data_IF_287809497112
#
_entry.id   IF_287809497112
#
_cell.length_a   1.000
_cell.length_b   1.000
_cell.length_c   1.000
_cell.angle_alpha   90.00
_cell.angle_beta   90.00
_cell.angle_gamma   90.00
#
_symmetry.space_group_name_H-M   'P 1'
#
loop_
_entity.id
_entity.type
_entity.pdbx_description
1 polymer ?
#
# COMPACT_ATOMS: atom_id res chain seq x y z
N UNK A 1 6.08 41.03 -24.11
CA UNK A 1 7.89 39.84 -24.55
C UNK A 1 8.59 39.75 -22.99
N UNK A 2 8.85 38.83 -22.99
CA UNK A 2 9.10 37.73 -21.19
C UNK A 2 8.27 37.18 -21.23
N UNK A 3 7.70 35.96 -22.11
CA UNK A 3 7.58 34.90 -20.91
C UNK A 3 8.46 34.41 -20.21
N UNK A 4 8.65 34.23 -18.75
CA UNK A 4 9.38 32.91 -18.03
C UNK A 4 8.96 31.45 -18.02
N UNK A 5 9.26 31.00 -18.79
CA UNK A 5 8.72 29.54 -18.47
C UNK A 5 9.59 28.42 -17.27
N UNK A 6 8.64 28.37 -16.67
CA UNK A 6 9.29 28.08 -15.51
C UNK A 6 9.12 26.83 -15.94
N UNK A 7 10.38 26.01 -15.60
CA UNK A 7 11.17 24.33 -16.38
C UNK A 7 10.69 23.71 -14.43
N UNK A 8 9.37 22.80 -14.56
CA UNK A 8 9.30 22.23 -13.99
C UNK A 8 10.05 20.93 -13.93
N UNK A 9 10.77 20.90 -12.82
CA UNK A 9 11.99 20.13 -11.90
C UNK A 9 11.27 18.52 -11.88
N UNK A 10 11.55 17.68 -12.62
CA UNK A 10 11.18 16.49 -12.82
C UNK A 10 11.64 15.81 -11.17
N UNK A 11 10.73 15.43 -10.58
CA UNK A 11 10.86 15.16 -8.94
C UNK A 11 10.51 13.76 -9.56
N UNK A 12 12.05 13.41 -9.83
CA UNK A 12 11.82 11.17 -9.74
C UNK A 12 11.68 10.67 -8.29
N UNK A 13 10.46 10.17 -8.47
CA UNK A 13 10.20 9.24 -7.41
C UNK A 13 11.02 8.37 -7.24
N UNK A 14 12.31 8.57 -6.60
CA UNK A 14 13.25 7.56 -5.98
C UNK A 14 12.77 6.39 -5.26
N UNK A 15 12.50 5.45 -5.54
CA UNK A 15 12.54 4.22 -4.34
C UNK A 15 13.76 4.26 -4.10
N UNK A 16 13.79 3.98 -2.61
CA UNK A 16 14.98 3.68 -2.31
C UNK A 16 15.56 2.43 -2.82
N UNK A 17 16.71 2.11 -3.30
CA UNK A 17 16.82 0.92 -4.37
C UNK A 17 17.40 -0.24 -3.66
N UNK A 18 16.27 -1.56 -3.92
CA UNK A 18 16.62 -2.65 -3.34
C UNK A 18 18.64 -2.80 -3.01
N UNK A 19 18.85 -3.22 -1.90
CA UNK A 19 19.59 -3.45 -1.02
C UNK A 19 20.43 -4.75 -2.23
N UNK A 20 21.74 -4.79 -2.20
CA UNK A 20 22.46 -6.43 -3.24
C UNK A 20 21.91 -7.71 -2.26
N UNK A 21 21.24 -7.33 -1.09
CA UNK A 21 20.96 -9.07 -0.54
C UNK A 21 19.90 -8.85 -0.49
N UNK A 22 19.01 -8.08 -0.47
CA UNK A 22 17.23 -8.32 -1.28
C UNK A 22 17.46 -9.22 -2.40
N UNK A 23 18.36 -8.60 -3.40
CA UNK A 23 17.71 -8.51 -4.90
C UNK A 23 18.44 -10.06 -5.15
N UNK A 24 19.54 -10.22 -4.38
CA UNK A 24 19.86 -12.35 -4.31
C UNK A 24 18.97 -13.10 -3.64
N UNK A 25 18.38 -12.78 -2.60
CA UNK A 25 17.28 -13.57 -2.10
C UNK A 25 15.92 -13.83 -2.70
N UNK A 26 15.19 -12.56 -3.33
CA UNK A 26 14.50 -12.71 -4.67
C UNK A 26 14.92 -13.37 -6.15
N UNK A 27 16.35 -13.50 -6.19
CA UNK A 27 16.72 -14.73 -7.31
C UNK A 27 16.89 -15.89 -6.83
N UNK A 28 17.93 -16.52 -6.14
CA UNK A 28 18.00 -17.53 -5.45
C UNK A 28 17.60 -17.75 -4.19
N UNK A 29 16.78 -17.15 -3.78
CA UNK A 29 15.74 -17.37 -2.04
C UNK A 29 17.24 -17.73 -1.18
N UNK A 30 16.53 -19.41 -0.39
CA UNK A 30 17.50 -20.11 0.33
C UNK A 30 18.94 -20.60 -0.11
N UNK A 31 18.92 -20.48 -1.34
CA UNK A 31 20.45 -20.83 -2.27
C UNK A 31 21.52 -19.79 -1.89
N UNK A 32 21.02 -18.98 -1.88
CA UNK A 32 22.25 -17.62 -1.53
C UNK A 32 22.64 -17.99 0.24
N UNK A 33 23.73 -18.53 0.57
CA UNK A 33 24.37 -18.93 1.89
C UNK A 33 25.20 -17.80 2.24
N UNK A 34 24.87 -17.33 3.40
CA UNK A 34 26.40 -16.17 3.67
C UNK A 34 26.58 -16.75 4.78
N UNK A 35 27.72 -16.97 4.83
CA UNK A 35 28.82 -17.40 6.11
C UNK A 35 29.62 -16.46 6.43
N UNK A 36 29.45 -15.70 7.92
CA UNK A 36 30.13 -14.65 8.40
C UNK A 36 31.33 -15.18 9.14
N UNK A 37 32.76 -15.15 9.10
CA UNK A 37 33.81 -14.96 9.68
C UNK A 37 34.31 -14.10 10.53
N UNK A 38 34.74 -14.56 11.85
CA UNK A 38 35.45 -13.23 12.54
C UNK A 38 36.56 -13.00 12.07
N UNK A 39 37.24 -11.98 11.76
CA UNK A 39 38.65 -11.88 11.55
C UNK A 39 39.63 -11.37 12.55
N UNK A 40 40.47 -11.68 13.50
CA UNK A 40 41.41 -10.84 14.70
C UNK A 40 42.25 -10.44 13.90
N UNK A 41 42.47 -9.10 13.95
CA UNK A 41 43.70 -8.44 13.46
C UNK A 41 44.48 -8.12 14.53
N UNK A 42 45.85 -8.25 14.66
CA UNK A 42 47.29 -8.07 15.62
C UNK A 42 47.46 -6.80 15.63
N UNK A 43 47.48 -6.54 17.28
CA UNK A 43 47.62 -4.98 17.66
C UNK A 43 48.91 -4.53 17.02
N UNK A 44 49.18 -3.29 16.40
CA UNK A 44 50.11 -2.51 16.09
C UNK A 44 51.25 -2.58 17.09
N UNK A 45 50.59 -2.52 18.16
CA UNK A 45 51.41 -1.63 19.29
C UNK A 45 51.72 -2.87 20.53
N UNK A 46 52.57 -3.71 19.98
CA UNK A 46 53.28 -4.91 21.03
C UNK A 46 54.20 -3.80 21.84
N UNK A 47 53.58 -3.84 23.07
CA UNK A 47 54.75 -3.30 24.30
C UNK A 47 54.55 -4.56 25.14
N UNK A 48 56.61 -4.96 25.27
CA UNK A 48 56.71 -6.13 25.68
C UNK A 48 56.93 -5.96 27.13
N UNK A 49 56.05 -6.37 27.61
CA UNK A 49 55.98 -6.42 28.94
C UNK A 49 54.52 -7.35 29.96
N UNK A 50 53.21 -7.06 28.61
CA UNK A 50 51.99 -6.84 29.29
C UNK A 50 51.34 -8.22 29.42
N UNK A 51 51.24 -9.17 30.56
CA UNK A 51 50.96 -10.70 30.44
C UNK A 51 49.57 -10.67 30.32
N UNK A 52 48.73 -9.71 29.84
CA UNK A 52 47.56 -9.68 29.25
C UNK A 52 47.22 -9.87 27.59
N UNK A 53 46.21 -10.55 27.13
CA UNK A 53 46.20 -10.92 25.43
C UNK A 53 45.08 -9.96 25.43
N UNK A 54 45.42 -8.78 24.53
CA UNK A 54 44.84 -7.89 24.27
C UNK A 54 43.81 -8.49 22.59
N UNK A 55 43.24 -8.88 23.18
CA UNK A 55 42.23 -9.06 22.02
C UNK A 55 42.06 -7.58 20.43
N UNK A 56 42.70 -8.61 19.80
CA UNK A 56 42.74 -7.36 18.51
C UNK A 56 41.68 -6.95 18.19
N UNK A 57 41.66 -6.10 17.17
CA UNK A 57 40.37 -5.68 16.55
C UNK A 57 39.36 -6.49 15.95
N UNK A 58 38.16 -7.04 15.89
CA UNK A 58 37.25 -7.84 15.65
C UNK A 58 36.51 -7.16 14.19
N UNK A 59 37.30 -7.79 12.94
CA UNK A 59 36.98 -7.65 11.71
C UNK A 59 35.96 -8.93 11.23
N UNK A 60 35.22 -8.80 10.23
CA UNK A 60 33.88 -9.61 10.11
C UNK A 60 34.78 -9.59 8.47
N UNK A 61 34.36 -11.02 7.67
CA UNK A 61 34.55 -11.08 6.66
C UNK A 61 33.34 -12.03 6.01
N UNK A 62 32.43 -11.82 4.85
CA UNK A 62 31.64 -13.12 4.65
C UNK A 62 31.91 -13.66 3.43
N UNK A 63 31.76 -14.90 3.21
CA UNK A 63 31.66 -16.01 2.24
C UNK A 63 30.06 -15.92 1.94
N UNK A 64 30.12 -15.81 0.49
CA UNK A 64 28.80 -15.63 -0.12
C UNK A 64 28.84 -17.44 -1.53
N UNK A 65 27.88 -18.06 -1.29
CA UNK A 65 27.84 -19.55 -1.97
C UNK A 65 26.28 -18.92 -2.89
N UNK A 66 26.17 -19.06 -3.78
CA UNK A 66 25.26 -18.70 -5.15
C UNK A 66 25.07 -20.32 -6.27
N UNK A 67 24.51 -20.68 -6.38
CA UNK A 67 24.63 -21.74 -7.53
C UNK A 67 25.36 -21.45 -8.13
N UNK A 68 26.56 -21.51 -8.78
CA UNK A 68 27.75 -21.27 -10.09
C UNK A 68 28.10 -20.36 -9.55
N UNK A 69 28.35 -19.57 -8.34
CA UNK A 69 28.95 -18.73 -7.69
C UNK A 69 29.52 -18.42 -6.47
N UNK A 70 30.98 -18.34 -6.31
CA UNK A 70 31.28 -18.07 -4.62
C UNK A 70 32.52 -16.40 -5.13
N UNK A 71 31.94 -15.69 -3.70
CA UNK A 71 32.51 -14.47 -3.54
C UNK A 71 32.86 -14.43 -2.17
N UNK A 72 33.67 -13.70 -1.98
CA UNK A 72 34.27 -13.58 -0.61
C UNK A 72 34.49 -11.42 -0.19
N UNK A 73 33.70 -11.19 0.80
CA UNK A 73 33.65 -9.81 0.97
C UNK A 73 35.51 -9.20 1.02
N UNK A 74 35.54 -7.87 1.59
CA UNK A 74 36.79 -7.59 2.26
C UNK A 74 36.25 -7.43 3.63
N UNK A 75 37.21 -7.19 4.18
CA UNK A 75 37.04 -7.04 6.12
C UNK A 75 35.90 -5.74 6.36
N UNK A 76 35.23 -6.07 7.38
CA UNK A 76 34.56 -4.69 7.75
C UNK A 76 34.49 -4.83 9.32
N UNK A 77 34.03 -3.57 10.25
CA UNK A 77 33.76 -3.73 11.46
C UNK A 77 32.85 -4.30 11.80
N UNK A 78 31.58 -4.17 11.12
CA UNK A 78 30.26 -5.00 11.14
C UNK A 78 30.13 -6.20 10.28
N UNK A 79 29.05 -7.00 10.99
CA UNK A 79 29.03 -7.86 10.11
C UNK A 79 27.79 -7.92 8.72
N UNK A 80 26.73 -6.73 9.40
CA UNK A 80 25.70 -6.49 8.25
C UNK A 80 26.98 -5.68 7.01
N UNK A 81 27.57 -5.33 7.18
CA UNK A 81 28.55 -4.32 5.91
C UNK A 81 29.53 -5.39 5.50
N UNK A 82 29.95 -6.78 5.56
CA UNK A 82 30.51 -7.90 5.23
C UNK A 82 29.66 -8.55 4.11
N UNK A 83 28.31 -9.14 4.90
CA UNK A 83 27.16 -9.39 4.25
C UNK A 83 26.91 -8.55 2.94
N UNK A 84 26.63 -6.74 2.97
CA UNK A 84 26.04 -6.51 1.68
C UNK A 84 27.33 -6.34 0.92
N UNK A 85 28.27 -6.30 0.97
CA UNK A 85 29.32 -6.32 0.60
C UNK A 85 29.83 -7.46 -0.52
N UNK A 86 29.69 -8.44 0.13
CA UNK A 86 29.82 -9.83 -0.17
C UNK A 86 28.50 -10.46 -1.53
N UNK A 87 27.18 -9.40 -0.73
CA UNK A 87 26.01 -9.09 -2.01
C UNK A 87 26.39 -8.44 -3.22
N UNK A 88 27.45 -7.64 -3.27
CA UNK A 88 27.58 -5.94 -4.09
C UNK A 88 28.40 -7.40 -5.35
N UNK A 89 29.35 -7.67 -4.22
CA UNK A 89 30.39 -8.61 -5.55
C UNK A 89 30.23 -9.87 -6.24
N UNK A 90 28.75 -10.27 -5.64
CA UNK A 90 28.41 -11.49 -6.49
C UNK A 90 27.43 -10.96 -7.35
N UNK A 91 26.35 -9.78 -7.44
CA UNK A 91 25.68 -9.07 -8.16
C UNK A 91 26.70 -8.91 -9.74
N UNK A 92 27.55 -8.24 -9.06
CA UNK A 92 28.86 -7.70 -10.33
C UNK A 92 29.30 -8.67 -10.87
N UNK A 93 30.08 -9.47 -10.15
CA UNK A 93 30.06 -11.15 -10.99
C UNK A 93 29.20 -11.98 -11.75
N UNK A 94 28.10 -11.59 -11.22
CA UNK A 94 26.77 -12.37 -12.24
C UNK A 94 26.36 -10.87 -13.14
N UNK A 95 26.95 -10.07 -13.88
CA UNK A 95 26.59 -9.37 -14.39
C UNK A 95 25.22 -8.73 -14.17
N UNK A 96 24.55 -8.89 -12.94
CA UNK A 96 23.08 -8.58 -12.14
C UNK A 96 24.10 -7.08 -11.99
N UNK A 97 22.68 -6.02 -12.68
CA UNK A 97 22.58 -4.43 -12.74
C UNK A 97 21.79 -4.84 -11.47
N UNK A 98 21.86 -4.18 -10.68
CA UNK A 98 21.39 -3.46 -9.05
C UNK A 98 19.91 -2.99 -9.48
N UNK A 99 19.89 -2.17 -11.06
CA UNK A 99 19.10 -1.48 -11.32
C UNK A 99 17.95 -2.10 -11.37
N UNK A 100 16.55 -1.97 -10.38
CA UNK A 100 15.11 -2.63 -10.57
C UNK A 100 14.76 -2.00 -12.07
N UNK A 101 14.60 -2.61 -12.90
CA UNK A 101 14.07 -2.41 -14.09
C UNK A 101 12.92 -0.88 -13.97
N UNK A 102 13.25 -0.02 -14.13
CA UNK A 102 12.30 1.15 -13.84
C UNK A 102 11.32 1.02 -14.96
N UNK A 103 10.43 0.53 -14.69
CA UNK A 103 8.54 0.39 -15.18
C UNK A 103 8.68 1.81 -16.11
N UNK A 104 8.56 1.55 -17.35
CA UNK A 104 8.15 2.77 -17.83
C UNK A 104 6.60 3.03 -17.67
N UNK A 105 5.89 3.95 -17.77
CA UNK A 105 4.36 3.85 -17.62
C UNK A 105 3.77 3.32 -18.46
N UNK A 106 3.99 2.99 -19.88
CA UNK A 106 3.47 2.00 -20.58
C UNK A 106 3.56 0.31 -20.20
N UNK A 107 4.80 -0.39 -20.01
CA UNK A 107 5.00 -1.54 -19.13
C UNK A 107 4.10 -0.96 -18.11
N UNK A 108 4.06 -0.29 -16.93
CA UNK A 108 3.40 0.01 -15.74
C UNK A 108 1.90 0.16 -15.92
N UNK A 109 1.37 0.00 -17.18
CA UNK A 109 -0.09 -0.30 -17.41
C UNK A 109 -0.46 -1.11 -17.59
N UNK A 110 0.62 -2.04 -18.71
CA UNK A 110 0.39 -3.58 -18.79
C UNK A 110 0.46 -4.48 -17.79
N UNK A 111 0.94 -4.20 -17.27
CA UNK A 111 1.39 -4.97 -15.65
C UNK A 111 0.16 -4.47 -15.20
N UNK A 112 -0.73 -3.34 -14.71
CA UNK A 112 -1.68 -3.06 -14.11
C UNK A 112 -3.08 -3.31 -14.28
N UNK A 113 -3.32 -3.77 -16.27
CA UNK A 113 -3.99 -4.71 -16.99
C UNK A 113 -4.37 -6.09 -16.35
N UNK A 114 -3.22 -6.23 -16.53
CA UNK A 114 -2.65 -8.08 -15.85
C UNK A 114 -2.97 -8.26 -14.84
N UNK A 115 -2.51 -7.30 -13.51
CA UNK A 115 -2.94 -6.97 -12.47
C UNK A 115 -4.63 -7.38 -12.15
N UNK A 116 -5.18 -6.37 -12.66
CA UNK A 116 -6.66 -6.58 -12.46
C UNK A 116 -7.42 -7.69 -12.84
N UNK A 117 -6.52 -8.06 -14.22
CA UNK A 117 -7.22 -9.48 -14.84
C UNK A 117 -6.99 -10.61 -13.77
N UNK A 118 -5.89 -10.53 -13.07
CA UNK A 118 -5.65 -11.89 -12.02
C UNK A 118 -6.22 -11.63 -10.92
N UNK A 119 -6.73 -10.48 -10.39
CA UNK A 119 -6.90 -10.35 -9.00
C UNK A 119 -8.92 -11.16 -9.21
N UNK A 120 -9.07 -10.87 -10.37
CA UNK A 120 -10.59 -11.43 -10.21
C UNK A 120 -11.17 -13.41 -11.27
N UNK A 121 -9.63 -13.56 -11.36
CA UNK A 121 -9.38 -15.33 -11.34
C UNK A 121 -10.26 -16.17 -10.03
N UNK A 122 -10.35 -17.24 -10.14
CA UNK A 122 -10.75 -18.52 -9.01
C UNK A 122 -9.82 -18.53 -8.49
N UNK A 123 -8.68 -18.73 -9.26
CA UNK A 123 -7.45 -19.15 -8.78
C UNK A 123 -7.10 -18.02 -7.13
N UNK A 124 -7.53 -16.93 -7.15
CA UNK A 124 -6.87 -15.83 -6.57
C UNK A 124 -7.84 -15.92 -5.29
N UNK A 125 -9.07 -16.14 -5.13
CA UNK A 125 -9.83 -16.34 -3.86
C UNK A 125 -9.44 -17.52 -3.09
N UNK A 126 -7.81 -17.93 -3.16
CA UNK A 126 -7.15 -19.29 -2.71
C UNK A 126 -6.08 -18.25 -1.83
N UNK A 127 -6.01 -17.28 -2.39
CA UNK A 127 -4.68 -16.41 -1.85
C UNK A 127 -5.07 -15.65 -0.65
N UNK A 128 -3.66 -15.60 0.66
CA UNK A 128 -3.72 -14.79 1.55
C UNK A 128 -3.51 -13.43 1.06
N UNK A 129 -4.67 -12.40 0.81
CA UNK A 129 -4.72 -11.53 0.57
C UNK A 129 -5.91 -10.39 1.16
N UNK A 130 -5.47 -9.23 1.54
CA UNK A 130 -6.64 -8.89 2.22
C UNK A 130 -8.73 -8.47 0.92
N UNK A 131 -8.12 -8.53 -0.23
CA UNK A 131 -8.85 -8.44 -1.31
C UNK A 131 -9.48 -9.77 -1.66
N UNK A 132 -8.98 -10.97 -1.03
CA UNK A 132 -9.99 -11.67 -0.92
C UNK A 132 -11.26 -11.87 0.11
N UNK A 133 -11.20 -11.24 1.19
CA UNK A 133 -12.20 -10.79 2.00
C UNK A 133 -12.96 -9.33 1.58
N UNK A 134 -12.58 -9.05 0.91
CA UNK A 134 -13.41 -7.85 0.18
C UNK A 134 -13.98 -8.37 -0.60
N UNK A 135 -13.66 -9.31 -1.86
CA UNK A 135 -14.52 -10.29 -2.73
C UNK A 135 -15.63 -10.93 -2.18
N UNK A 136 -15.37 -11.98 -1.06
CA UNK A 136 -16.50 -12.36 0.29
C UNK A 136 -17.38 -11.36 -0.43
N UNK A 137 -17.29 -10.26 0.67
CA UNK A 137 -18.21 -9.39 1.51
C UNK A 137 -19.15 -8.96 -0.16
N UNK A 138 -18.01 -8.91 -1.24
CA UNK A 138 -18.82 -8.07 -2.35
C UNK A 138 -20.10 -9.40 -3.29
N UNK A 139 -19.62 -10.89 -2.68
CA UNK A 139 -20.38 -11.92 -3.23
C UNK A 139 -21.42 -12.07 -2.21
N UNK A 140 -21.66 -11.44 -1.23
CA UNK A 140 -22.87 -11.56 0.19
C UNK A 140 -23.76 -10.60 -0.29
N UNK A 141 -23.12 -9.54 -0.64
CA UNK A 141 -24.14 -8.16 -1.08
C UNK A 141 -25.24 -8.45 -2.24
N UNK A 142 -26.28 -8.28 -1.75
CA UNK A 142 -27.58 -8.19 -2.89
C UNK A 142 -27.71 -6.71 -3.78
N UNK A 143 -28.38 -7.62 -4.77
CA UNK A 143 -29.15 -6.69 -6.23
C UNK A 143 -27.72 -6.71 -6.61
N UNK A 144 -27.75 -5.11 -7.54
CA UNK A 144 -26.89 -4.61 -8.86
C UNK A 144 -25.30 -4.72 -7.73
N UNK A 145 -25.08 -4.50 -6.59
CA UNK A 145 -23.66 -4.70 -5.45
C UNK A 145 -23.70 -6.08 -6.09
N UNK A 146 -24.08 -7.29 -5.97
CA UNK A 146 -23.51 -8.34 -5.88
C UNK A 146 -22.50 -8.93 -7.03
N UNK A 147 -21.15 -9.03 -6.30
CA UNK A 147 -20.42 -9.44 -7.47
C UNK A 147 -19.40 -8.18 -7.47
N UNK A 148 -19.65 -7.12 -6.83
CA UNK A 148 -19.10 -5.91 -7.87
C UNK A 148 -17.64 -5.19 -6.21
N UNK A 149 -16.92 -5.56 -6.26
CA UNK A 149 -16.29 -4.04 -5.99
C UNK A 149 -15.97 -3.07 -5.67
N UNK A 150 -16.03 -1.97 -5.12
CA UNK A 150 -15.85 -0.45 -5.40
C UNK A 150 -13.89 -0.45 -5.86
N UNK A 151 -14.19 0.20 -6.89
CA UNK A 151 -12.43 0.51 -7.64
C UNK A 151 -11.66 1.17 -6.77
N UNK A 152 -11.91 1.86 -5.72
CA UNK A 152 -11.27 2.70 -4.78
C UNK A 152 -10.60 1.44 -3.56
N UNK A 153 -11.37 0.40 -3.15
CA UNK A 153 -10.73 -0.30 -2.65
C UNK A 153 -9.73 -1.37 -3.09
N UNK A 154 -9.97 -1.80 -4.55
CA UNK A 154 -8.32 -2.12 -5.66
C UNK A 154 -7.77 -1.20 -5.64
N UNK A 155 -7.62 0.21 -5.45
CA UNK A 155 -6.83 1.10 -6.03
C UNK A 155 -6.33 1.49 -4.49
N UNK A 156 -6.52 1.33 -3.24
CA UNK A 156 -6.07 1.80 -2.38
C UNK A 156 -5.21 0.01 -1.15
N UNK A 157 -6.19 -0.95 -1.41
CA UNK A 157 -5.70 -2.14 -0.82
C UNK A 157 -5.04 -3.23 -1.52
N UNK A 158 -4.57 -2.86 -2.66
CA UNK A 158 -3.74 -4.01 -3.11
C UNK A 158 -2.90 -2.85 -3.61
N UNK A 159 -1.26 -2.87 -2.85
CA UNK A 159 -0.03 -2.63 -2.74
C UNK A 159 0.20 -2.51 -4.55
N UNK A 160 0.17 -3.79 -4.97
CA UNK A 160 0.81 -4.02 -6.58
C UNK A 160 -0.02 -2.40 -7.54
N UNK A 161 -1.09 -2.91 -7.36
CA UNK A 161 -2.17 -1.97 -8.12
C UNK A 161 -1.68 -0.12 -7.74
N UNK A 162 -1.25 -0.02 -6.38
CA UNK A 162 -1.14 1.51 -5.80
C UNK A 162 0.11 1.40 -6.69
N UNK A 163 0.73 1.33 -6.06
CA UNK A 163 2.31 1.56 -6.93
C UNK A 163 2.32 1.47 -8.10
N UNK A 164 2.03 0.31 -9.23
CA UNK A 164 1.88 0.24 -10.63
C UNK A 164 0.97 1.75 -10.92
N UNK A 165 0.31 2.65 -10.16
CA UNK A 165 -0.79 3.99 -10.37
C UNK A 165 0.60 5.07 -10.42
N UNK A 166 1.34 4.80 -9.16
CA UNK A 166 2.54 5.79 -8.74
C UNK A 166 3.49 5.90 -10.00
N UNK A 167 3.89 4.99 -10.40
CA UNK A 167 4.92 4.67 -11.59
C UNK A 167 4.27 5.33 -13.17
N UNK A 168 2.78 5.08 -13.62
CA UNK A 168 2.19 5.51 -14.37
C UNK A 168 1.53 7.32 -14.06
N UNK A 169 1.38 7.05 -13.03
CA UNK A 169 1.27 8.72 -12.70
C UNK A 169 1.70 9.44 -10.99
N UNK A 170 2.22 10.02 -11.05
CA UNK A 170 2.88 10.44 -9.70
C UNK A 170 2.33 10.91 -8.89
N UNK A 171 1.05 11.68 -9.18
CA UNK A 171 0.25 12.46 -8.84
C UNK A 171 -1.26 11.55 -7.87
N UNK A 172 -1.25 10.23 -8.20
CA UNK A 172 -1.91 9.03 -7.53
C UNK A 172 -1.35 8.81 -6.32
N UNK A 173 -0.16 9.36 -5.79
CA UNK A 173 0.73 9.39 -4.34
C UNK A 173 -0.66 10.50 -3.93
N UNK A 174 -0.58 11.77 -3.84
CA UNK A 174 -1.24 13.10 -3.27
C UNK A 174 -2.91 13.06 -4.04
N UNK A 175 -3.35 12.22 -4.75
CA UNK A 175 -4.96 12.29 -5.19
C UNK A 175 -5.46 10.55 -5.99
N UNK A 176 -6.31 10.23 -4.52
CA UNK A 176 -6.73 9.37 -4.62
C UNK A 176 -7.83 9.08 -5.83
N UNK A 177 -8.14 9.94 -6.28
CA UNK A 177 -8.94 9.94 -7.85
C UNK A 177 -8.06 9.72 -8.55
N UNK A 178 -6.97 9.86 -8.98
CA UNK A 178 -5.75 9.33 -10.30
C UNK A 178 -5.54 7.95 -9.75
N UNK A 179 -5.71 7.38 -8.90
CA UNK A 179 -5.68 6.61 -8.82
C UNK A 179 -6.23 4.96 -9.25
N UNK A 180 -7.65 6.41 -8.62
CA UNK A 180 -9.02 5.18 -9.42
C UNK A 180 -9.27 5.50 -11.18
N UNK A 181 -8.79 6.36 -11.59
CA UNK A 181 -9.20 6.59 -12.79
C UNK A 181 -7.78 5.93 -13.66
N UNK A 182 -6.82 5.44 -13.37
CA UNK A 182 -6.21 4.54 -13.85
C UNK A 182 -6.45 3.11 -13.30
N UNK A 183 -7.07 2.35 -12.23
CA UNK A 183 -7.86 1.91 -11.92
C UNK A 183 -9.00 1.29 -12.75
N UNK A 184 -9.60 2.17 -12.97
CA UNK A 184 -10.80 2.01 -13.96
C UNK A 184 -10.50 2.07 -15.43
N UNK A 185 -9.61 2.76 -15.78
CA UNK A 185 -8.84 3.18 -16.99
C UNK A 185 -8.26 1.40 -17.40
N UNK A 186 -7.71 0.48 -16.95
CA UNK A 186 -7.09 -0.51 -16.73
C UNK A 186 -8.06 -1.37 -17.10
N UNK A 187 -9.10 -1.54 -15.95
CA UNK A 187 -10.13 -2.06 -15.95
C UNK A 187 -11.19 -2.46 -17.22
N UNK A 188 -10.95 -1.43 -18.37
CA UNK A 188 -12.01 -0.82 -19.46
C UNK A 188 -10.96 -1.44 -20.43
N UNK A 189 -9.41 -1.87 -20.08
CA UNK A 189 -8.66 -2.63 -21.75
C UNK A 189 -8.78 -4.47 -21.21
N UNK A 190 -9.24 -4.41 -19.89
CA UNK A 190 -9.32 -6.10 -19.65
C UNK A 190 -10.73 -6.79 -20.19
N UNK A 191 -10.21 -7.49 -20.61
CA UNK A 191 -11.31 -8.83 -21.32
C UNK A 191 -12.06 -9.83 -20.17
N UNK A 192 -11.21 -9.59 -18.87
CA UNK A 192 -12.10 -10.36 -17.64
C UNK A 192 -12.48 -9.96 -16.89
N UNK A 193 -13.08 -8.82 -16.94
CA UNK A 193 -13.66 -7.79 -15.84
C UNK A 193 -14.62 -6.89 -16.31
N UNK A 194 -15.67 -7.09 -15.76
CA UNK A 194 -16.91 -5.96 -15.81
C UNK A 194 -17.16 -4.28 -14.95
N UNK A 195 -17.90 -3.54 -15.31
CA UNK A 195 -17.56 -2.69 -15.03
C UNK A 195 -19.21 -2.15 -14.74
N UNK A 196 -19.49 -1.29 -13.64
CA UNK A 196 -21.08 -0.98 -13.19
C UNK A 196 -21.27 0.22 -14.66
N UNK A 197 -22.53 0.77 -14.20
CA UNK A 197 -22.68 1.87 -15.76
C UNK A 197 -22.34 3.07 -14.99
N UNK A 198 -21.90 3.24 -13.71
CA UNK A 198 -21.67 4.61 -12.90
C UNK A 198 -20.41 4.38 -13.64
N UNK A 199 -19.08 3.38 -13.59
CA UNK A 199 -18.06 3.52 -13.76
C UNK A 199 -17.31 3.44 -12.12
N UNK A 200 -17.57 2.97 -10.87
CA UNK A 200 -17.29 3.18 -9.78
C UNK A 200 -17.32 1.53 -9.37
N UNK A 201 -17.28 0.71 -9.69
CA UNK A 201 -17.34 -0.58 -9.27
C UNK A 201 -17.12 -1.72 -10.71
N UNK A 202 -16.20 -2.85 -10.01
CA UNK A 202 -15.59 -4.07 -11.00
C UNK A 202 -16.17 -5.32 -10.54
N UNK A 203 -16.02 -6.09 -11.68
CA UNK A 203 -16.85 -7.70 -11.04
C UNK A 203 -15.83 -8.26 -12.01
N UNK A 204 -16.51 -9.87 -11.40
CA UNK A 204 -15.80 -10.53 -12.93
C UNK A 204 -16.80 -10.99 -13.84
N UNK A 205 -16.52 -11.07 -15.23
CA UNK A 205 -16.60 -11.20 -16.36
C UNK A 205 -17.53 -12.84 -16.11
N UNK A 206 -18.94 -13.17 -15.85
CA UNK A 206 -19.10 -14.69 -15.86
C UNK A 206 -19.18 -15.29 -14.23
N UNK A 207 -19.83 -16.07 -13.54
CA UNK A 207 -19.68 -16.97 -12.10
C UNK A 207 -18.45 -16.57 -11.75
N UNK A 208 -17.84 -16.95 -11.06
CA UNK A 208 -17.16 -17.69 -10.02
C UNK A 208 -17.38 -19.42 -10.32
N UNK A 209 -16.50 -20.54 -10.10
CA UNK A 209 -16.70 -21.73 -9.96
C UNK A 209 -17.33 -22.15 -8.44
N UNK A 210 -18.59 -22.90 -8.85
CA UNK A 210 -19.28 -22.94 -7.89
C UNK A 210 -18.10 -23.52 -6.17
N UNK A 211 -16.98 -24.38 -6.47
CA UNK A 211 -16.20 -25.27 -5.05
C UNK A 211 -14.81 -23.46 -5.25
N UNK A 212 -14.92 -22.57 -5.69
CA UNK A 212 -14.15 -21.38 -4.94
C UNK A 212 -15.19 -20.33 -4.60
N UNK A 213 -16.52 -20.64 -4.26
CA UNK A 213 -17.46 -19.46 -4.35
C UNK A 213 -17.68 -20.46 -2.77
N UNK A 214 -17.95 -21.59 -2.98
CA UNK A 214 -18.36 -22.50 -1.32
C UNK A 214 -17.31 -22.33 -0.79
N UNK A 215 -15.97 -22.60 -0.88
CA UNK A 215 -14.42 -22.63 -0.22
C UNK A 215 -14.54 -20.88 0.23
N UNK A 216 -15.07 -20.18 0.24
CA UNK A 216 -14.82 -18.71 -0.03
C UNK A 216 -16.09 -18.46 1.44
N UNK A 217 -17.04 -18.97 0.91
CA UNK A 217 -18.14 -18.84 2.37
C UNK A 217 -17.83 -19.63 3.30
N UNK A 218 -17.54 -20.66 3.10
CA UNK A 218 -17.65 -21.61 4.23
C UNK A 218 -16.31 -21.35 5.61
N UNK A 219 -15.74 -20.39 5.20
CA UNK A 219 -14.87 -20.00 6.29
C UNK A 219 -15.63 -19.59 7.50
N UNK A 220 -15.40 -19.92 8.68
CA UNK A 220 -16.13 -19.43 9.98
C UNK A 220 -15.88 -18.08 10.00
N UNK A 221 -16.67 -16.90 10.39
CA UNK A 221 -17.03 -15.76 10.56
C UNK A 221 -17.36 -15.28 11.86
N UNK A 222 -17.15 -13.88 12.19
CA UNK A 222 -17.64 -13.53 13.65
C UNK A 222 -19.39 -13.32 13.29
N UNK A 223 -19.49 -13.96 13.92
CA UNK A 223 -21.49 -13.78 14.14
C UNK A 223 -21.77 -13.08 14.88
N UNK A 224 -21.23 -11.93 15.06
CA UNK A 224 -21.49 -10.57 16.25
C UNK A 224 -21.25 -9.75 15.88
N UNK A 225 -22.40 -8.28 16.22
CA UNK A 225 -22.18 -7.31 15.62
C UNK A 225 -21.17 -6.93 16.05
N UNK A 226 -19.97 -6.16 15.11
CA UNK A 226 -18.96 -5.24 15.73
C UNK A 226 -18.93 -4.18 15.76
N UNK A 227 -18.77 -3.39 17.10
CA UNK A 227 -19.08 -1.53 17.39
C UNK A 227 -17.52 -1.50 17.24
N UNK A 228 -17.14 -0.50 15.89
CA UNK A 228 -16.23 0.50 16.31
C UNK A 228 -16.38 1.75 16.45
N UNK A 229 -15.13 2.26 17.51
CA UNK A 229 -15.46 3.71 17.23
C UNK A 229 -14.26 4.21 16.31
N UNK A 230 -15.32 5.03 15.61
CA UNK A 230 -15.08 6.21 14.62
C UNK A 230 -15.33 7.51 14.65
N UNK A 231 -14.36 8.47 13.50
CA UNK A 231 -14.75 9.57 13.93
C UNK A 231 -15.03 10.21 12.32
N UNK A 232 -16.01 11.14 12.34
CA UNK A 232 -16.31 12.02 11.40
C UNK A 232 -15.64 13.24 11.31
N UNK A 233 -14.88 13.94 10.31
CA UNK A 233 -14.18 14.80 9.96
C UNK A 233 -15.36 15.76 8.85
N UNK A 234 -15.97 16.89 9.71
CA UNK A 234 -16.61 17.88 8.71
C UNK A 234 -15.33 18.58 7.82
N UNK A 235 -15.38 19.08 6.35
CA UNK A 235 -14.73 19.54 5.32
C UNK A 235 -14.65 21.19 6.34
N UNK A 236 -15.81 21.90 6.48
CA UNK A 236 -15.58 22.82 7.58
C UNK A 236 -14.95 22.93 8.99
N UNK A 237 -13.85 23.90 8.79
CA UNK A 237 -13.13 24.03 10.20
C UNK A 237 -13.56 24.28 11.56
N UNK A 238 -14.84 24.95 11.33
CA UNK A 238 -16.00 25.54 12.36
C UNK A 238 -16.78 24.24 13.08
N UNK A 239 -16.85 23.29 12.36
CA UNK A 239 -17.73 22.29 12.40
C UNK A 239 -16.15 21.17 13.31
N UNK A 240 -16.98 20.66 14.58
CA UNK A 240 -16.59 19.83 15.83
C UNK A 240 -16.50 18.67 14.93
N UNK A 241 -15.41 17.83 15.20
CA UNK A 241 -15.06 16.27 14.66
C UNK A 241 -15.73 15.39 15.88
N UNK A 242 -17.34 14.43 15.37
CA UNK A 242 -18.09 13.61 16.30
C UNK A 242 -17.69 12.41 15.79
N UNK A 243 -17.63 11.90 17.18
CA UNK A 243 -17.38 10.73 17.59
C UNK A 243 -18.44 9.61 16.99
N UNK A 244 -18.52 8.82 16.40
CA UNK A 244 -19.36 7.80 16.44
C UNK A 244 -19.25 5.77 16.30
N UNK A 245 -20.12 5.33 16.68
CA UNK A 245 -20.03 3.92 16.65
C UNK A 245 -20.34 3.23 15.07
N UNK A 246 -19.49 2.80 14.56
CA UNK A 246 -19.57 2.40 13.22
C UNK A 246 -20.09 0.58 13.24
N UNK A 247 -21.42 0.27 13.55
CA UNK A 247 -21.81 -0.73 13.63
C UNK A 247 -21.60 -1.81 12.10
N UNK A 248 -20.93 -2.91 11.90
CA UNK A 248 -21.04 -3.80 11.54
C UNK A 248 -21.20 -5.07 11.35
N UNK A 249 -22.43 -5.34 10.94
CA UNK A 249 -23.13 -6.72 11.39
C UNK A 249 -23.01 -7.93 10.20
N UNK A 250 -22.83 -9.18 11.03
CA UNK A 250 -22.39 -10.26 10.47
C UNK A 250 -22.81 -10.37 8.84
N UNK A 251 -21.94 -10.71 7.06
CA UNK A 251 -22.34 -10.91 6.72
C UNK A 251 -22.79 -9.09 5.42
N UNK A 252 -22.67 -8.42 6.24
CA UNK A 252 -22.76 -7.21 5.81
C UNK A 252 -21.40 -6.31 5.55
N UNK A 253 -21.78 -5.58 4.19
CA UNK A 253 -19.51 -4.91 3.48
C UNK A 253 -19.68 -4.07 4.68
N UNK A 254 -18.56 -3.49 5.33
CA UNK A 254 -18.44 -2.75 6.63
C UNK A 254 -18.34 -0.87 5.82
N UNK A 255 -18.02 -1.00 4.07
CA UNK A 255 -17.98 0.47 3.60
C UNK A 255 -19.36 0.66 3.76
N UNK A 256 -20.91 -0.18 3.01
CA UNK A 256 -22.33 0.23 3.13
C UNK A 256 -22.38 0.94 4.48
N UNK A 257 -22.28 0.76 5.40
CA UNK A 257 -22.36 1.35 6.56
C UNK A 257 -21.63 2.42 7.12
N UNK A 258 -20.04 2.67 6.40
CA UNK A 258 -19.55 3.56 6.00
C UNK A 258 -20.06 4.96 5.05
N UNK A 259 -21.12 4.10 4.08
CA UNK A 259 -22.01 4.98 3.08
C UNK A 259 -23.06 5.67 3.51
N UNK A 260 -23.75 5.21 4.46
CA UNK A 260 -24.81 5.67 5.14
C UNK A 260 -24.34 6.31 5.67
N UNK A 261 -23.01 6.53 6.87
CA UNK A 261 -22.55 7.85 7.48
C UNK A 261 -22.25 8.91 6.86
N UNK A 262 -21.66 8.97 5.36
CA UNK A 262 -21.33 9.90 4.62
C UNK A 262 -22.42 10.79 3.57
N UNK A 263 -24.00 9.62 3.69
CA UNK A 263 -24.75 10.30 3.13
C UNK A 263 -24.90 10.27 1.49
N UNK A 264 -24.20 8.90 1.21
CA UNK A 264 -23.95 8.66 -0.29
C UNK A 264 -24.81 7.66 -0.47
N UNK A 265 -24.67 7.31 -1.73
CA UNK A 265 -25.98 5.85 -2.45
C UNK A 265 -25.72 4.68 -1.78
N UNK A 266 -24.45 4.01 -2.12
CA UNK A 266 -23.38 3.08 -1.67
C UNK A 266 -22.12 3.11 -1.39
N UNK A 267 -21.64 2.13 -0.85
CA UNK A 267 -19.74 1.92 -1.46
C UNK A 267 -19.32 2.06 -2.40
N UNK A 268 -19.89 1.71 -3.19
CA UNK A 268 -18.65 2.88 -4.65
C UNK A 268 -18.97 4.05 -4.89
N UNK A 269 -19.22 4.93 -3.71
CA UNK A 269 -19.38 6.66 -4.18
C UNK A 269 -18.11 6.57 -2.76
N UNK A 270 -17.20 5.57 -2.42
CA UNK A 270 -16.78 5.89 -1.37
C UNK A 270 -15.20 6.06 -2.15
N UNK A 271 -14.34 6.77 -1.76
CA UNK A 271 -13.23 7.03 -2.30
C UNK A 271 -12.17 6.79 -0.73
N UNK A 272 -11.14 6.20 -0.72
CA UNK A 272 -9.98 5.36 0.53
C UNK A 272 -8.74 6.20 0.28
N UNK A 273 -8.67 6.83 1.07
CA UNK A 273 -7.28 7.18 1.61
C UNK A 273 -5.62 6.32 1.17
N UNK A 274 -4.65 6.22 1.81
CA UNK A 274 -3.47 5.43 2.33
C UNK A 274 -3.40 4.91 3.43
N UNK A 275 -3.05 4.27 3.91
CA UNK A 275 -3.15 3.78 5.43
C UNK A 275 -2.44 5.06 5.98
N UNK A 276 -3.22 5.12 7.11
CA UNK A 276 -2.48 6.66 8.14
C UNK A 276 -1.73 5.76 9.54
N UNK A 277 -0.70 6.52 9.57
CA UNK A 277 0.04 6.24 10.84
C UNK A 277 1.23 4.87 10.48
N UNK A 278 1.04 3.81 11.72
CA UNK A 278 1.82 2.58 11.21
C UNK A 278 1.24 1.90 10.15
N UNK A 279 2.18 1.00 8.94
CA UNK A 279 1.89 0.44 8.13
C UNK A 279 0.66 -0.85 8.64
N UNK A 280 0.83 -1.00 9.97
CA UNK A 280 -0.36 -2.16 10.47
C UNK A 280 -1.63 -2.00 10.63
N UNK A 281 -1.81 -0.63 11.22
CA UNK A 281 -2.95 0.04 11.88
C UNK A 281 -4.47 0.34 11.26
N UNK A 282 -4.35 -0.26 9.92
CA UNK A 282 -5.48 -0.06 8.48
C UNK A 282 -6.28 1.32 8.55
N UNK A 283 -5.60 2.65 9.30
CA UNK A 283 -6.57 3.61 9.38
C UNK A 283 -6.33 4.36 8.40
N UNK A 284 -7.72 4.40 7.84
CA UNK A 284 -7.81 5.19 6.82
C UNK A 284 -8.79 6.59 6.84
N UNK A 285 -8.74 7.36 6.14
CA UNK A 285 -10.00 7.98 5.91
C UNK A 285 -10.83 7.30 4.20
N UNK A 286 -12.26 7.16 4.86
CA UNK A 286 -13.34 7.37 4.03
C UNK A 286 -13.79 8.57 3.34
N UNK A 287 -14.38 8.87 2.32
CA UNK A 287 -14.44 10.02 1.63
C UNK A 287 -15.35 9.96 0.90
N UNK A 288 -16.32 10.51 0.10
CA UNK A 288 -17.13 10.58 -1.05
C UNK A 288 -16.23 10.90 -2.08
N UNK A 289 -16.72 10.12 -3.53
CA UNK A 289 -16.67 10.70 -4.55
C UNK A 289 -17.36 11.96 -4.47
N UNK A 290 -16.81 13.03 -5.68
CA UNK A 290 -16.88 14.25 -6.13
C UNK A 290 -17.99 14.22 -6.96
N UNK A 291 -19.00 14.83 -6.88
CA UNK A 291 -20.38 15.02 -7.49
C UNK A 291 -19.91 14.45 -9.32
N UNK A 292 -18.50 14.98 -9.83
CA UNK A 292 -18.88 14.53 -11.04
C UNK A 292 -18.84 13.55 -11.95
N UNK A 293 -18.98 13.41 -13.10
CA UNK A 293 -19.04 12.13 -13.77
C UNK A 293 -17.41 11.73 -14.13
N UNK A 294 -17.22 10.41 -14.13
CA UNK A 294 -16.16 9.97 -14.43
C UNK A 294 -15.85 9.92 -16.17
N UNK A 295 -16.89 9.89 -16.23
CA UNK A 295 -17.07 9.89 -18.07
C UNK A 295 -16.53 10.35 -19.03
N UNK A 296 -15.19 11.35 -18.28
CA UNK A 296 -14.03 11.50 -19.70
C UNK A 296 -12.67 11.19 -18.81
N UNK A 297 -11.65 10.29 -19.22
CA UNK A 297 -10.50 10.47 -18.95
C UNK A 297 -9.57 11.37 -19.31
N UNK A 298 -10.51 12.31 -20.01
CA UNK A 298 -9.54 13.90 -20.00
C UNK A 298 -9.99 15.09 -19.46
N UNK A 299 -10.54 14.96 -19.03
CA UNK A 299 -11.11 16.08 -18.38
C UNK A 299 -10.32 16.50 -17.03
N UNK A 300 -9.60 17.59 -16.76
CA UNK A 300 -9.14 17.60 -15.42
C UNK A 300 -10.30 17.72 -14.56
N UNK A 301 -10.38 17.06 -13.33
CA UNK A 301 -11.28 17.20 -12.57
C UNK A 301 -10.79 18.63 -11.50
N UNK A 302 -10.02 18.84 -11.54
CA UNK A 302 -9.16 20.26 -10.60
C UNK A 302 -9.71 21.45 -10.39
N UNK A 303 -10.67 21.80 -10.97
CA UNK A 303 -10.51 23.43 -10.84
C UNK A 303 -11.70 23.36 -10.06
N UNK A 304 -12.80 23.14 -9.98
CA UNK A 304 -13.60 22.82 -8.20
C UNK A 304 -13.47 22.24 -7.46
N UNK A 305 -12.64 21.20 -7.38
CA UNK A 305 -12.16 20.71 -6.31
C UNK A 305 -12.00 21.70 -4.62
N UNK A 306 -10.86 22.23 -4.86
CA UNK A 306 -10.28 23.54 -4.31
C UNK A 306 -11.25 24.36 -2.65
N UNK A 307 -12.59 24.39 -3.52
CA UNK A 307 -13.53 25.02 -1.97
C UNK A 307 -14.30 23.87 -1.48
N UNK A 308 -13.70 22.51 -1.80
CA UNK A 308 -14.03 21.16 -0.57
C UNK A 308 -13.51 20.55 0.23
N UNK A 309 -12.02 21.45 0.05
CA UNK A 309 -10.73 20.40 0.57
C UNK A 309 -11.09 20.35 1.82
N UNK A 310 -11.02 19.17 2.70
CA UNK A 310 -10.68 19.08 3.78
C UNK A 310 -9.76 19.09 4.38
N UNK A 311 -9.07 20.18 4.85
CA UNK A 311 -7.92 20.50 5.42
C UNK A 311 -7.77 20.04 6.32
N UNK A 312 -8.56 19.57 7.19
CA UNK A 312 -7.92 18.83 8.65
C UNK A 312 -7.53 17.24 8.17
N UNK A 313 -8.56 16.26 7.37
CA UNK A 313 -7.84 15.42 7.12
C UNK A 313 -7.11 15.12 5.83
N UNK A 314 -7.40 15.86 4.80
CA UNK A 314 -6.01 16.09 4.26
C UNK A 314 -4.45 16.29 4.71
N UNK A 315 -4.47 17.05 5.85
CA UNK A 315 -2.92 17.59 6.58
C UNK A 315 -2.96 15.87 7.28
N UNK A 316 -3.47 15.45 7.55
CA UNK A 316 -3.31 14.03 8.18
C UNK A 316 -3.15 12.87 7.86
N UNK A 317 -3.67 12.89 6.01
CA UNK A 317 -3.64 11.52 5.04
C UNK A 317 -2.28 12.41 4.36
N UNK A 318 -2.03 13.22 4.00
CA UNK A 318 -1.29 13.89 3.25
C UNK A 318 -1.51 13.51 1.70
N UNK A 319 -3.03 13.22 1.62
CA UNK A 319 -3.71 13.38 0.24
C UNK A 319 -5.00 14.73 0.39
N UNK A 320 -4.99 14.50 -1.06
CA UNK A 320 -6.61 15.78 -1.32
C UNK A 320 -7.82 14.80 -0.80
N UNK A 321 -8.16 15.28 0.38
CA UNK A 321 -9.43 15.02 0.51
C UNK A 321 -10.68 15.65 0.61
N UNK A 322 -11.57 15.37 -0.20
CA UNK A 322 -12.97 16.64 -0.40
C UNK A 322 -14.26 16.26 0.64
N UNK A 323 -15.13 17.15 0.61
CA UNK A 323 -16.28 17.22 1.63
C UNK A 323 -15.65 16.26 3.38
N UNK A 324 -16.91 15.67 3.48
CA UNK A 324 -16.82 15.11 4.96
C UNK A 324 -16.31 13.67 4.81
N UNK A 325 -15.32 13.10 5.92
CA UNK A 325 -14.60 12.07 5.95
C UNK A 325 -14.57 11.37 7.09
N UNK A 326 -14.78 10.12 7.28
CA UNK A 326 -14.39 9.06 8.44
C UNK A 326 -13.57 8.67 8.52
N UNK A 327 -12.42 8.92 9.75
CA UNK A 327 -11.65 8.05 10.03
C UNK A 327 -11.83 7.28 11.00
N UNK A 328 -11.55 5.67 10.39
CA UNK A 328 -11.98 4.40 10.88
C UNK A 328 -10.14 3.95 10.72
N UNK A 329 -10.74 2.48 12.26
CA UNK A 329 -9.39 1.71 11.64
C UNK A 329 -10.33 0.17 11.14
N UNK A 330 -10.60 -0.20 10.25
CA UNK A 330 -11.74 -1.07 9.92
C UNK A 330 -11.08 -1.81 8.74
N UNK A 331 -10.93 -2.93 8.47
CA UNK A 331 -10.72 -3.31 6.83
C UNK A 331 -10.35 -4.61 6.98
N UNK A 332 -9.42 -5.63 6.27
CA UNK A 332 -9.17 -6.60 5.87
C UNK A 332 -7.30 -6.53 6.24
N UNK A 333 -6.76 -7.74 6.66
CA UNK A 333 -5.56 -7.60 6.92
C UNK A 333 -5.11 -8.71 5.60
N UNK A 334 -3.43 -8.74 5.85
CA UNK A 334 -2.83 -10.26 5.56
C UNK A 334 -2.89 -11.48 6.25
N UNK A 335 -3.27 -11.13 7.58
CA UNK A 335 -3.37 -12.29 8.60
C UNK A 335 -4.29 -12.92 8.87
N UNK A 336 -5.46 -12.47 8.72
CA UNK A 336 -6.75 -12.91 8.86
C UNK A 336 -7.93 -12.66 7.46
N UNK A 337 -8.70 -13.55 7.29
CA UNK A 337 -9.89 -12.93 6.75
C UNK A 337 -10.65 -12.69 7.35
N UNK A 338 -10.79 -12.18 8.56
CA UNK A 338 -11.79 -11.64 9.26
C UNK A 338 -11.43 -9.96 9.08
N UNK A 339 -12.46 -9.23 9.88
CA UNK A 339 -12.12 -7.96 9.48
C UNK A 339 -11.52 -7.69 10.51
N UNK A 340 -10.51 -6.76 10.30
CA UNK A 340 -9.43 -6.35 11.41
C UNK A 340 -10.18 -4.62 11.80
N UNK A 341 -10.19 -4.40 13.24
CA UNK A 341 -10.71 -2.94 13.89
C UNK A 341 -9.96 -2.46 14.92
N UNK A 342 -9.91 -1.14 15.08
CA UNK A 342 -9.57 -0.88 16.30
C UNK A 342 -10.27 0.52 16.78
N UNK A 343 -10.65 0.59 18.15
CA UNK A 343 -11.10 2.40 17.99
C UNK A 343 -10.57 3.17 17.63
N UNK A 344 -11.18 4.28 17.35
CA UNK A 344 -10.07 5.28 16.64
C UNK A 344 -11.19 6.86 17.39
N UNK A 345 -10.45 7.08 18.42
CA UNK A 345 -11.16 8.40 19.43
C UNK A 345 -10.45 9.59 19.21
N UNK A 346 -11.14 10.85 19.35
CA UNK A 346 -10.57 12.14 19.53
C UNK A 346 -8.82 12.09 19.88
N UNK A 347 -8.89 11.49 20.65
CA UNK A 347 -7.17 11.40 21.66
C UNK A 347 -6.25 10.82 20.69
N UNK A 348 -6.81 10.05 19.96
CA UNK A 348 -5.70 8.98 18.40
C UNK A 348 -5.88 9.80 17.42
N UNK A 349 -6.84 10.44 17.19
CA UNK A 349 -6.42 11.50 16.19
C UNK A 349 -5.29 13.09 16.42
N UNK A 350 -5.59 13.57 17.56
CA UNK A 350 -4.47 14.18 17.96
C UNK A 350 -3.10 14.11 18.30
N UNK A 351 -3.41 13.18 18.49
CA UNK A 351 -1.34 12.21 18.95
C UNK A 351 -0.73 12.55 18.09
N UNK A 352 -0.56 11.92 16.76
CA UNK A 352 0.19 12.44 15.32
C UNK A 352 0.27 14.27 15.15
N UNK A 353 -0.88 14.86 15.16
CA UNK A 353 -0.86 16.31 15.46
C UNK A 353 0.64 17.07 16.04
N UNK A 354 0.30 16.38 17.61
CA UNK A 354 1.19 17.21 18.17
C UNK A 354 2.53 17.03 18.50
N UNK A 355 3.27 15.81 17.53
CA UNK A 355 4.35 15.14 17.06
C UNK A 355 5.06 16.23 16.45
N UNK A 356 4.39 16.75 15.37
CA UNK A 356 4.76 17.29 14.07
C UNK A 356 4.89 18.87 14.67
N UNK A 357 3.60 19.52 15.70
CA UNK A 357 4.23 20.72 15.79
C UNK A 357 5.32 20.43 17.04
N UNK A 358 5.65 19.94 17.52
CA UNK A 358 6.93 19.72 18.50
C UNK A 358 8.28 20.15 17.82
N UNK A 359 8.49 19.34 16.22
CA UNK A 359 9.53 19.27 15.48
C UNK A 359 9.33 20.97 14.94
N UNK A 360 8.30 21.68 14.45
CA UNK A 360 8.65 22.60 14.42
C UNK A 360 9.00 23.80 15.14
N UNK A 361 9.18 23.34 16.35
CA UNK A 361 9.52 24.67 17.71
C UNK A 361 10.86 24.55 17.81
N UNK A 362 11.43 23.31 17.05
CA UNK A 362 12.51 22.63 17.58
C UNK A 362 13.71 22.95 16.33
#
# INVERSE_FOLDING_TARGET
MFMEAQEMSHVVVRKPPLSAKAILHQKYGEKACYKVEEVVEPVENDCPGLAIPQRGQVLYQCQLELPGCSVTSDKFTKKKDAEQSAAKMALEKLGIQCVSKDLTPEEALDELIMRISSLFTDKFLSAIHPMVSHFRAAIEREGDSFGMVPVSIIAACDVKVNNLCKVINPKAESEPLVAVSLVLKAARLSDSVRIDDQGLSIGKIGPYSSDSRQSLIDHPMCTNDILVEALYIPSSIEKAIETFNLKVSPGLYYMDEISQRLGVKDSSYILVSRTIGKASSETRFYFSFPRFPLSSPDSSPVSHLEEDINFRASHLSGQNICGGAVLATVGYTWKSRDLFYEDVSICTYYRPIRTVYRRAAL
#
